data_IF_840309648734
#
_entry.id   IF_840309648734
#
_cell.length_a   1.000
_cell.length_b   1.000
_cell.length_c   1.000
_cell.angle_alpha   90.00
_cell.angle_beta   90.00
_cell.angle_gamma   90.00
#
_symmetry.space_group_name_H-M   'P 1'
#
loop_
_entity.id
_entity.type
_entity.pdbx_description
1 polymer ?
#
# COMPACT_ATOMS: atom_id res chain seq x y z
N UNK A 1 13.20 -11.38 7.65
CA UNK A 1 12.25 -10.49 7.27
C UNK A 1 13.53 -9.28 6.43
N UNK A 2 13.16 -9.05 5.30
CA UNK A 2 14.08 -7.89 4.32
C UNK A 2 13.81 -6.78 4.72
N UNK A 3 14.97 -5.80 5.14
CA UNK A 3 14.65 -4.41 5.97
C UNK A 3 14.34 -3.42 4.16
N UNK A 4 14.57 -3.95 3.53
CA UNK A 4 14.54 -3.76 1.98
C UNK A 4 13.06 -3.30 1.70
N UNK A 5 11.86 -4.80 1.49
CA UNK A 5 10.94 -4.39 1.41
C UNK A 5 10.19 -3.96 2.58
N UNK A 6 10.44 -4.18 3.95
CA UNK A 6 9.78 -2.87 5.17
C UNK A 6 9.72 -1.56 4.26
N UNK A 7 11.26 -1.21 4.04
CA UNK A 7 11.64 0.18 3.61
C UNK A 7 10.12 0.31 2.14
N UNK A 8 10.00 -0.68 1.49
CA UNK A 8 9.38 -0.08 0.47
C UNK A 8 8.06 -0.59 0.75
N UNK A 9 7.17 -1.49 1.43
CA UNK A 9 6.36 -1.12 2.30
C UNK A 9 5.59 -0.14 3.21
N UNK A 10 6.72 1.13 3.84
CA UNK A 10 6.48 2.42 4.42
C UNK A 10 6.01 3.04 3.95
N UNK A 11 6.80 3.03 2.30
CA UNK A 11 6.72 3.94 1.44
C UNK A 11 5.42 3.63 0.34
N UNK A 12 5.19 2.90 0.32
CA UNK A 12 3.43 2.22 0.34
C UNK A 12 2.88 3.07 1.25
N UNK A 13 2.95 2.64 2.12
CA UNK A 13 1.55 3.42 3.13
C UNK A 13 1.56 4.77 3.35
N UNK A 14 2.80 5.32 3.42
CA UNK A 14 2.94 6.75 3.67
C UNK A 14 2.32 7.62 2.11
N UNK A 15 2.14 7.01 0.66
CA UNK A 15 1.94 7.22 -0.10
C UNK A 15 0.33 7.42 -0.45
N UNK A 16 -0.16 5.91 -0.25
CA UNK A 16 -1.75 5.75 0.07
C UNK A 16 -2.69 6.94 1.29
N UNK A 17 -1.20 6.82 2.57
CA UNK A 17 -2.17 8.04 3.43
C UNK A 17 -1.91 9.25 2.88
N UNK A 18 -1.60 10.04 1.78
CA UNK A 18 -0.87 10.43 0.99
C UNK A 18 -2.35 11.22 0.03
N UNK A 19 -2.32 10.43 -0.36
CA UNK A 19 -3.44 10.15 -1.37
C UNK A 19 -4.93 10.30 -1.11
N UNK A 20 -5.13 9.61 -0.12
CA UNK A 20 -6.23 9.64 1.13
C UNK A 20 -6.41 11.33 1.12
N UNK A 21 -5.53 11.95 2.25
CA UNK A 21 -5.47 13.08 2.41
C UNK A 21 -6.14 13.94 1.05
N UNK A 22 -5.37 14.10 0.33
CA UNK A 22 -5.81 14.65 -1.27
C UNK A 22 -6.97 14.58 -1.72
N UNK A 23 -7.67 13.26 -1.64
CA UNK A 23 -8.95 13.27 -2.20
C UNK A 23 -9.90 14.04 -1.04
N UNK A 24 -9.71 13.93 0.23
CA UNK A 24 -10.20 14.43 1.19
C UNK A 24 -11.04 16.17 0.38
N UNK A 25 -9.41 16.57 0.83
CA UNK A 25 -9.39 17.82 0.42
C UNK A 25 -9.66 18.64 -0.64
N UNK A 26 -9.33 17.68 -1.93
CA UNK A 26 -9.41 18.42 -3.20
C UNK A 26 -10.91 17.49 -3.86
N UNK A 27 -11.43 16.68 -3.13
CA UNK A 27 -12.26 15.91 -3.86
C UNK A 27 -13.91 15.81 -2.87
N UNK A 28 -13.33 16.38 -1.56
CA UNK A 28 -14.41 16.09 -0.63
C UNK A 28 -15.09 14.37 0.02
N UNK A 29 -13.90 13.84 -0.47
CA UNK A 29 -13.83 12.18 -0.66
C UNK A 29 -13.64 11.88 0.85
N UNK A 30 -14.29 11.39 1.24
CA UNK A 30 -13.85 10.94 2.81
C UNK A 30 -14.26 9.13 2.63
N UNK A 31 -12.77 8.52 3.40
CA UNK A 31 -12.55 7.11 3.16
C UNK A 31 -12.00 6.77 4.60
N UNK A 32 -12.69 5.63 4.87
CA UNK A 32 -12.32 5.12 6.50
C UNK A 32 -11.18 4.28 6.55
N UNK A 33 -10.13 4.55 7.35
CA UNK A 33 -8.98 3.32 8.10
C UNK A 33 -8.88 2.19 7.25
N UNK A 34 -10.12 1.62 7.53
CA UNK A 34 -10.32 0.06 6.61
C UNK A 34 -10.49 0.00 4.95
N UNK A 35 -10.82 1.13 4.39
CA UNK A 35 -10.94 0.90 3.29
C UNK A 35 -9.32 1.75 2.67
N UNK A 36 -8.93 2.76 3.22
CA UNK A 36 -6.79 2.51 3.14
C UNK A 36 -6.28 1.25 3.51
N UNK A 37 -6.57 0.62 4.32
CA UNK A 37 -5.89 -0.71 4.56
C UNK A 37 -5.86 -2.29 3.43
N UNK A 38 -7.46 -1.74 2.71
CA UNK A 38 -7.59 -2.66 1.97
C UNK A 38 -6.94 -2.22 0.25
N UNK A 39 -6.91 -0.80 0.23
CA UNK A 39 -6.17 -0.46 -0.90
C UNK A 39 -4.75 -0.51 -0.60
N UNK A 40 -3.93 -0.03 0.28
CA UNK A 40 -2.90 -0.83 0.31
C UNK A 40 -2.16 -2.14 0.31
N UNK A 41 -3.13 -2.95 0.82
CA UNK A 41 -3.03 -4.46 0.34
C UNK A 41 -3.18 -4.66 -1.14
N UNK A 42 -3.99 -4.12 -1.73
CA UNK A 42 -4.43 -4.53 -3.43
C UNK A 42 -3.12 -3.84 -4.06
N UNK A 43 -2.50 -2.62 -3.71
CA UNK A 43 -1.50 -1.92 -4.54
C UNK A 43 -0.65 -3.14 -4.51
N UNK A 44 0.09 -3.28 -3.10
CA UNK A 44 1.10 -4.52 -2.41
C UNK A 44 1.34 -5.42 -3.42
N UNK A 45 0.13 -6.00 -3.98
CA UNK A 45 -0.32 -7.35 -4.41
C UNK A 45 -0.29 -6.90 -6.03
N UNK A 46 -0.53 -5.80 -6.14
CA UNK A 46 -0.25 -5.62 -7.85
C UNK A 46 1.42 -5.02 -7.99
N UNK A 47 1.65 -4.54 -7.13
CA UNK A 47 3.28 -4.44 -7.21
C UNK A 47 4.16 -6.18 -6.96
N UNK A 48 3.94 -6.66 -6.55
CA UNK A 48 4.51 -8.15 -6.09
C UNK A 48 3.93 -8.29 -7.16
N UNK A 49 3.17 -8.61 -7.66
CA UNK A 49 2.46 -9.15 -9.40
C UNK A 49 3.59 -8.74 -10.30
N UNK A 50 3.62 -7.30 -10.78
CA UNK A 50 4.54 -6.44 -10.88
C UNK A 50 6.17 -6.53 -10.98
N UNK A 51 6.33 -7.35 -10.13
CA UNK A 51 7.67 -8.26 -10.07
C UNK A 51 8.71 -7.39 -8.74
N UNK A 52 7.88 -6.78 -7.71
CA UNK A 52 8.83 -6.45 -6.39
C UNK A 52 9.08 -6.96 -5.92
N UNK A 53 10.22 -8.24 -6.25
CA UNK A 53 10.67 -9.31 -5.49
C UNK A 53 10.82 -8.73 -3.82
N UNK A 54 11.37 -8.24 -3.87
CA UNK A 54 11.44 -7.28 -2.09
C UNK A 54 10.13 -7.28 -1.45
N UNK A 55 9.66 -6.92 -1.84
CA UNK A 55 7.68 -7.37 -1.63
C UNK A 55 6.92 -7.85 -1.40
N UNK A 56 7.53 -9.36 -1.97
CA UNK A 56 7.12 -10.52 -2.31
C UNK A 56 7.60 -11.24 -0.69
N UNK A 57 9.21 -11.30 -0.66
CA UNK A 57 9.56 -11.70 0.46
C UNK A 57 8.84 -11.04 1.77
N UNK A 58 8.06 -9.98 1.91
CA UNK A 58 7.40 -9.81 3.44
C UNK A 58 5.83 -10.24 3.34
N UNK A 59 5.39 -10.56 2.01
CA UNK A 59 3.78 -10.60 1.82
C UNK A 59 3.75 -12.00 1.47
N UNK A 60 3.50 -13.10 2.75
CA UNK A 60 2.93 -14.19 2.06
C UNK A 60 1.56 -13.81 1.15
N UNK A 61 1.94 -14.35 -0.16
CA UNK A 61 0.45 -14.00 -0.93
C UNK A 61 0.22 -15.70 -0.35
N UNK A 62 -0.89 -15.60 0.66
CA UNK A 62 -1.76 -16.45 -0.02
C UNK A 62 -2.75 -16.03 -0.93
N UNK A 63 -2.49 -16.70 -2.31
CA UNK A 63 -3.27 -17.09 -3.05
C UNK A 63 -4.43 -17.74 -2.66
#
# INVERSE_FOLDING_TARGET
>A
MSLRGLRTLILLMVWEIWKKRNQRIFQHKEATSSFLFAKIKEEARTWTMAGAKRLRDLLPLHI
#
